data_IF_565383254373
#
_entry.id   IF_565383254373
#
_cell.length_a   1.000
_cell.length_b   1.000
_cell.length_c   1.000
_cell.angle_alpha   90.00
_cell.angle_beta   90.00
_cell.angle_gamma   90.00
#
_symmetry.space_group_name_H-M   'P 1'
#
loop_
_entity.id
_entity.type
_entity.pdbx_description
1 polymer ?
#
# COMPACT_ATOMS: atom_id res chain seq x y z
N UNK A 1 -20.36 35.95 44.94
CA UNK A 1 -19.26 36.42 43.95
C UNK A 1 -18.46 35.60 44.05
N UNK A 2 -18.13 34.35 43.62
CA UNK A 2 -17.08 33.70 43.60
C UNK A 2 -17.07 32.95 42.44
N UNK A 3 -15.19 33.27 42.13
CA UNK A 3 -14.80 33.25 41.17
C UNK A 3 -13.56 32.52 40.96
N UNK A 4 -13.55 31.65 40.80
CA UNK A 4 -12.11 30.89 41.35
C UNK A 4 -12.05 29.97 39.81
N UNK A 5 -11.64 31.07 38.75
CA UNK A 5 -11.32 30.68 37.35
C UNK A 5 -9.38 29.59 37.52
N UNK A 6 -9.88 28.42 37.56
CA UNK A 6 -8.88 27.30 37.52
C UNK A 6 -8.53 26.98 36.14
N UNK A 7 -7.09 27.13 35.65
CA UNK A 7 -6.51 27.07 35.03
C UNK A 7 -6.47 26.26 34.05
N UNK A 8 -6.26 26.43 32.58
CA UNK A 8 -6.33 25.14 31.44
C UNK A 8 -5.02 24.78 30.85
N UNK A 9 -4.28 24.36 32.09
CA UNK A 9 -3.20 23.70 31.61
C UNK A 9 -3.11 22.02 30.87
N UNK A 10 -3.01 22.14 29.57
CA UNK A 10 -2.92 21.02 28.92
C UNK A 10 -1.64 20.66 29.81
N UNK A 11 -1.03 19.41 29.69
CA UNK A 11 -0.04 18.74 30.34
C UNK A 11 1.06 19.14 28.96
N UNK A 12 1.94 19.92 29.80
CA UNK A 12 3.23 21.14 29.22
C UNK A 12 4.19 19.67 29.04
N UNK A 13 4.61 19.42 27.53
CA UNK A 13 5.69 18.54 27.07
C UNK A 13 6.73 19.39 28.00
N UNK A 14 7.17 18.94 28.80
CA UNK A 14 8.61 19.05 29.56
C UNK A 14 9.55 18.98 28.73
N UNK A 15 10.28 20.33 28.53
CA UNK A 15 11.72 20.52 27.47
C UNK A 15 12.39 19.51 27.64
N UNK A 16 12.61 18.63 27.10
CA UNK A 16 13.97 17.96 26.90
C UNK A 16 15.08 18.59 25.84
N UNK A 17 16.32 18.75 26.30
CA UNK A 17 17.74 19.22 25.66
C UNK A 17 18.36 17.98 24.79
N UNK A 18 19.08 17.75 24.11
CA UNK A 18 18.70 18.26 22.42
C UNK A 18 18.64 17.41 21.62
N UNK A 19 18.10 17.32 20.44
CA UNK A 19 17.09 16.57 19.68
C UNK A 19 17.99 16.16 18.42
N UNK A 20 18.85 15.31 18.74
CA UNK A 20 19.72 14.85 17.55
C UNK A 20 19.78 13.30 17.00
N UNK A 21 18.83 12.17 17.52
CA UNK A 21 18.88 11.16 17.28
C UNK A 21 17.84 10.69 16.46
N UNK A 22 16.37 11.31 16.35
CA UNK A 22 15.48 10.83 15.87
C UNK A 22 15.29 11.39 14.02
N UNK A 23 16.22 12.32 13.86
CA UNK A 23 16.48 13.30 12.60
C UNK A 23 17.75 12.51 12.36
N UNK A 24 18.63 11.73 12.48
CA UNK A 24 19.08 10.20 12.14
C UNK A 24 18.05 9.18 11.66
N UNK A 25 17.41 8.76 12.51
CA UNK A 25 17.08 7.16 12.60
C UNK A 25 15.90 7.95 11.50
N UNK A 26 15.21 8.74 11.08
CA UNK A 26 13.79 9.27 9.70
C UNK A 26 14.72 9.05 8.80
N UNK A 27 15.77 9.78 8.47
CA UNK A 27 17.00 10.04 7.20
C UNK A 27 17.28 8.43 7.46
N UNK A 28 17.83 7.90 7.71
CA UNK A 28 18.72 6.46 7.39
C UNK A 28 17.45 5.41 7.13
N UNK A 29 16.47 5.36 8.03
CA UNK A 29 15.51 4.44 7.64
C UNK A 29 14.38 4.75 6.61
N UNK A 30 14.19 6.48 6.15
CA UNK A 30 13.66 6.54 4.89
C UNK A 30 14.98 6.10 3.23
N UNK A 31 15.77 6.32 3.40
CA UNK A 31 17.17 6.21 2.37
C UNK A 31 17.34 4.66 2.27
N UNK A 32 17.77 3.94 3.57
CA UNK A 32 17.94 2.46 3.66
C UNK A 32 16.87 1.76 3.04
N UNK A 33 15.28 1.69 3.42
CA UNK A 33 14.05 1.19 3.01
C UNK A 33 13.77 1.57 1.48
N UNK A 34 13.86 2.78 0.97
CA UNK A 34 13.51 3.38 -0.12
C UNK A 34 14.56 2.27 -1.14
N UNK A 35 16.26 2.14 -1.08
CA UNK A 35 17.24 1.67 -1.69
C UNK A 35 16.67 0.46 -1.84
N UNK A 36 16.50 -0.54 -0.51
CA UNK A 36 15.92 -1.83 -0.55
C UNK A 36 15.00 -1.82 -1.68
N UNK A 37 13.96 -0.74 -1.35
CA UNK A 37 12.92 -1.14 -2.19
C UNK A 37 13.08 -1.49 -3.54
N UNK A 38 13.53 -0.17 -4.29
CA UNK A 38 14.47 -0.27 -5.19
C UNK A 38 15.41 -1.26 -6.16
N UNK A 39 15.59 -1.74 -5.05
CA UNK A 39 16.52 -3.06 -5.52
C UNK A 39 16.12 -4.41 -4.93
N UNK A 40 16.06 -4.74 -4.13
CA UNK A 40 15.30 -6.23 -3.27
C UNK A 40 14.29 -6.22 -3.31
N UNK A 41 13.17 -5.42 -3.11
CA UNK A 41 11.76 -5.47 -3.21
C UNK A 41 11.53 -5.75 -4.81
N UNK A 42 11.79 -4.68 -5.63
CA UNK A 42 11.64 -4.49 -7.45
C UNK A 42 12.30 -6.23 -7.93
N UNK A 43 12.92 -6.43 -7.61
CA UNK A 43 13.87 -8.07 -8.34
C UNK A 43 12.40 -9.29 -7.32
N UNK A 44 12.04 -8.89 -6.16
CA UNK A 44 11.04 -10.05 -6.01
C UNK A 44 9.88 -9.77 -6.56
N UNK A 45 9.76 -8.66 -6.81
CA UNK A 45 8.08 -8.95 -7.77
C UNK A 45 8.35 -8.81 -9.00
N UNK A 46 9.39 -8.83 -9.73
CA UNK A 46 9.82 -9.46 -11.28
C UNK A 46 9.79 -10.86 -10.95
N UNK A 47 10.34 -11.68 -9.81
CA UNK A 47 10.07 -12.77 -9.95
C UNK A 47 8.76 -13.62 -9.48
N UNK A 48 7.84 -13.14 -8.85
CA UNK A 48 6.59 -13.21 -8.78
C UNK A 48 5.80 -12.14 -8.15
N UNK A 49 4.81 -11.43 -8.43
CA UNK A 49 4.21 -10.10 -8.08
C UNK A 49 3.52 -10.52 -6.77
N UNK A 50 3.02 -11.36 -6.58
CA UNK A 50 1.83 -11.81 -4.93
C UNK A 50 3.25 -12.36 -4.66
N UNK A 51 4.29 -12.97 -4.16
CA UNK A 51 5.52 -12.96 -3.31
C UNK A 51 6.01 -11.53 -2.98
N UNK A 52 6.25 -10.84 -4.28
CA UNK A 52 7.26 -9.90 -4.08
C UNK A 52 6.55 -8.59 -3.28
N UNK A 53 5.24 -8.20 -3.52
CA UNK A 53 4.46 -7.59 -2.54
C UNK A 53 4.67 -8.44 -0.91
N UNK A 54 4.22 -9.73 -0.87
CA UNK A 54 4.72 -10.05 0.85
C UNK A 54 5.86 -9.90 1.12
N UNK A 55 7.18 -10.49 0.63
CA UNK A 55 8.56 -9.98 0.60
C UNK A 55 8.87 -8.40 0.76
N UNK A 56 8.37 -7.68 -0.04
CA UNK A 56 8.71 -5.96 0.44
C UNK A 56 7.88 -5.89 1.45
N UNK A 57 6.73 -6.14 2.08
CA UNK A 57 6.36 -5.47 3.29
C UNK A 57 6.75 -6.53 4.63
N UNK A 58 7.48 -7.30 4.78
CA UNK A 58 7.53 -8.55 5.91
C UNK A 58 8.86 -7.82 5.82
N UNK A 59 9.69 -7.83 4.77
CA UNK A 59 11.15 -8.03 4.77
C UNK A 59 11.91 -6.54 5.02
N UNK A 60 11.28 -5.65 4.31
CA UNK A 60 11.60 -4.45 3.72
C UNK A 60 10.78 -3.28 4.74
N UNK A 61 9.75 -3.43 4.51
CA UNK A 61 9.06 -2.52 5.02
C UNK A 61 8.58 -2.10 6.36
N UNK A 62 8.72 -3.88 7.00
CA UNK A 62 8.69 -3.98 8.25
C UNK A 62 10.04 -4.58 9.21
N UNK A 63 10.64 -5.77 8.40
CA UNK A 63 11.74 -6.35 8.71
C UNK A 63 13.21 -5.05 8.99
N UNK A 64 13.03 -4.48 8.36
CA UNK A 64 14.05 -3.73 8.27
C UNK A 64 14.38 -2.48 9.01
N UNK A 65 12.85 -1.58 8.84
CA UNK A 65 12.66 -0.49 9.70
C UNK A 65 12.68 -1.21 11.32
N UNK A 66 12.26 -2.41 11.81
CA UNK A 66 12.01 -3.31 12.86
C UNK A 66 13.37 -3.58 13.44
N UNK A 67 14.70 -3.62 12.31
CA UNK A 67 16.08 -3.64 12.81
C UNK A 67 16.57 -2.64 13.21
N UNK A 68 16.26 -1.14 12.38
CA UNK A 68 16.63 0.06 12.51
C UNK A 68 15.98 0.57 14.12
N UNK A 69 15.08 0.67 14.02
CA UNK A 69 14.50 0.87 15.29
C UNK A 69 15.14 -0.01 16.62
N UNK A 70 15.70 -1.10 16.46
CA UNK A 70 15.98 -1.90 17.51
C UNK A 70 17.46 -1.73 17.44
N UNK A 71 17.70 -1.43 16.75
CA UNK A 71 19.67 -0.67 16.44
C UNK A 71 19.51 0.71 17.23
N UNK A 72 18.49 1.42 17.41
CA UNK A 72 18.41 2.62 17.89
C UNK A 72 17.95 2.34 19.34
N UNK A 73 18.46 0.90 19.85
CA UNK A 73 18.16 0.73 21.38
C UNK A 73 16.43 1.24 22.11
N UNK A 74 15.50 1.37 21.15
CA UNK A 74 14.72 1.28 21.29
C UNK A 74 13.69 0.25 21.16
N UNK A 75 12.48 -0.26 21.98
CA UNK A 75 11.58 -1.31 21.68
C UNK A 75 10.77 -0.97 20.30
N UNK A 76 11.23 -1.88 19.42
CA UNK A 76 10.42 -1.74 17.73
C UNK A 76 9.12 -1.82 17.65
N UNK A 77 8.15 -2.70 18.91
CA UNK A 77 7.41 -2.69 19.01
C UNK A 77 6.48 -1.82 19.85
N UNK A 78 6.83 -1.26 20.86
CA UNK A 78 6.53 0.18 21.63
C UNK A 78 6.37 1.56 21.04
N UNK A 79 7.64 1.59 20.30
CA UNK A 79 8.55 2.98 19.81
C UNK A 79 7.45 3.42 18.55
N UNK A 80 7.07 2.46 18.36
CA UNK A 80 6.38 2.44 16.88
C UNK A 80 4.51 2.78 16.76
N UNK A 81 4.10 2.01 18.13
CA UNK A 81 2.53 2.51 18.32
C UNK A 81 2.11 0.85 17.85
N UNK A 82 2.68 0.04 17.43
CA UNK A 82 2.57 -1.80 16.77
C UNK A 82 2.18 -2.53 18.38
N UNK A 83 2.60 -1.99 19.02
CA UNK A 83 1.73 -3.07 20.55
C UNK A 83 1.50 -1.79 21.59
N UNK A 84 0.11 -1.48 22.24
CA UNK A 84 -0.77 -2.75 22.90
C UNK A 84 -1.64 -2.28 21.03
N UNK A 85 -2.29 -3.55 20.85
CA UNK A 85 -3.92 -2.97 20.28
C UNK A 85 -4.86 -2.59 21.03
N UNK A 86 -5.52 -1.37 20.46
CA UNK A 86 -6.81 -1.32 21.11
C UNK A 86 -8.21 -1.45 20.04
N UNK A 87 -8.66 -2.26 20.46
CA UNK A 87 -9.74 -2.45 19.98
C UNK A 87 -10.67 -1.28 19.57
N UNK A 88 -11.14 -0.69 20.58
CA UNK A 88 -11.96 0.82 19.82
C UNK A 88 -11.30 1.54 18.96
N UNK A 89 -10.31 2.32 18.70
CA UNK A 89 -9.46 3.25 18.11
C UNK A 89 -9.12 2.08 16.88
N UNK A 90 -9.33 0.84 16.64
CA UNK A 90 -8.62 0.14 15.71
C UNK A 90 -10.23 -0.09 14.99
N UNK A 91 -11.64 -0.56 15.17
CA UNK A 91 -12.67 -0.35 14.84
C UNK A 91 -12.96 0.77 14.17
N UNK A 92 -12.85 1.66 14.81
CA UNK A 92 -13.47 3.42 14.23
C UNK A 92 -12.62 3.78 13.03
N UNK A 93 -10.92 3.10 13.27
CA UNK A 93 -9.72 3.36 11.74
C UNK A 93 -10.83 2.72 10.87
N UNK A 94 -11.18 1.51 10.67
CA UNK A 94 -11.93 0.50 9.82
C UNK A 94 -12.83 1.27 9.26
N UNK A 95 -13.69 2.06 10.47
CA UNK A 95 -14.90 2.46 9.88
C UNK A 95 -14.63 3.70 8.58
N UNK A 96 -14.06 4.83 9.38
CA UNK A 96 -13.39 5.59 8.91
C UNK A 96 -12.47 5.94 7.37
N UNK A 97 -12.00 4.76 7.36
CA UNK A 97 -11.04 4.39 6.45
C UNK A 97 -12.27 3.84 5.23
N UNK A 98 -13.01 3.29 5.62
CA UNK A 98 -14.27 2.93 4.44
C UNK A 98 -15.39 3.79 4.08
N UNK A 99 -15.59 4.69 5.23
CA UNK A 99 -15.84 5.85 4.75
C UNK A 99 -15.54 6.47 3.87
N UNK A 100 -14.41 7.12 4.18
CA UNK A 100 -13.21 8.20 3.70
C UNK A 100 -13.06 7.90 1.83
N UNK A 101 -13.72 6.16 1.68
CA UNK A 101 -13.14 5.87 0.58
C UNK A 101 -13.91 6.13 -0.29
N UNK A 102 -15.27 6.09 0.08
CA UNK A 102 -16.29 6.81 -1.10
C UNK A 102 -16.46 8.21 -0.92
N UNK A 103 -16.19 8.81 0.24
CA UNK A 103 -16.37 10.03 0.38
C UNK A 103 -15.58 10.97 -0.23
N UNK A 104 -13.93 10.57 -0.78
CA UNK A 104 -12.83 11.40 -1.00
C UNK A 104 -12.01 10.59 -1.93
N UNK A 105 -11.94 9.31 -1.45
CA UNK A 105 -10.75 8.66 -2.06
C UNK A 105 -11.45 8.39 -3.81
N UNK A 106 -12.68 8.05 -3.41
CA UNK A 106 -13.70 8.02 -5.27
C UNK A 106 -13.70 8.88 -5.88
N UNK A 107 -13.80 10.30 -5.87
CA UNK A 107 -14.05 11.44 -6.07
C UNK A 107 -12.89 11.96 -6.43
N UNK A 108 -11.79 11.93 -5.61
CA UNK A 108 -10.67 12.27 -6.62
C UNK A 108 -9.61 11.38 -7.52
N UNK A 109 -9.98 10.35 -7.22
CA UNK A 109 -9.83 9.20 -8.30
C UNK A 109 -10.37 9.68 -9.39
N UNK A 110 -11.66 9.44 -9.71
CA UNK A 110 -12.29 9.99 -10.90
C UNK A 110 -11.90 11.32 -11.33
N UNK A 111 -11.73 12.48 -10.52
CA UNK A 111 -11.20 13.49 -11.29
C UNK A 111 -9.95 13.17 -11.58
N UNK A 112 -9.00 12.19 -11.21
CA UNK A 112 -8.02 12.44 -11.86
C UNK A 112 -8.06 11.68 -12.98
N UNK A 113 -8.61 10.83 -13.17
CA UNK A 113 -9.24 10.51 -14.33
C UNK A 113 -9.55 10.72 -15.32
N UNK A 114 -10.25 12.06 -15.53
CA UNK A 114 -10.75 13.10 -16.15
C UNK A 114 -9.59 14.52 -16.62
N UNK A 115 -8.76 14.61 -15.81
CA UNK A 115 -7.83 15.64 -15.35
C UNK A 115 -6.26 15.22 -16.09
N UNK A 116 -6.27 13.72 -15.96
CA UNK A 116 -4.35 13.10 -17.15
C UNK A 116 -5.25 12.57 -18.21
N UNK A 117 -4.16 12.61 -19.32
CA UNK A 117 -4.17 11.75 -20.38
C UNK A 117 -4.58 10.18 -20.25
N UNK A 118 -5.61 9.95 -21.47
CA UNK A 118 -5.99 8.08 -21.08
C UNK A 118 -5.04 7.19 -21.14
N UNK A 119 -3.65 7.60 -21.94
CA UNK A 119 -2.83 6.67 -21.96
C UNK A 119 -2.14 6.74 -20.28
N UNK A 120 -1.86 7.74 -19.83
CA UNK A 120 -1.51 8.07 -18.23
C UNK A 120 -2.86 6.93 -17.06
N UNK A 121 -3.94 7.22 -17.35
CA UNK A 121 -4.84 6.88 -16.72
C UNK A 121 -4.55 4.94 -16.89
N UNK A 122 -4.59 4.30 -18.14
CA UNK A 122 -4.39 3.30 -18.70
C UNK A 122 -2.92 2.82 -17.79
N UNK A 123 -2.14 3.56 -17.99
CA UNK A 123 -0.56 2.73 -17.87
C UNK A 123 -0.12 2.75 -16.50
N UNK A 124 -0.75 3.45 -15.21
CA UNK A 124 -1.12 3.69 -14.13
C UNK A 124 -2.35 2.90 -13.27
N UNK A 125 -3.25 2.30 -14.15
CA UNK A 125 -4.29 1.25 -14.13
C UNK A 125 -3.80 0.47 -12.57
N UNK A 126 -3.72 0.12 -11.83
CA UNK A 126 -3.37 -0.35 -10.59
C UNK A 126 -4.03 -2.23 -10.40
N UNK A 127 -5.61 -2.12 -11.13
CA UNK A 127 -6.17 -3.54 -11.46
C UNK A 127 -5.45 -3.91 -12.20
N UNK A 128 -4.12 -3.79 -12.69
CA UNK A 128 -3.63 -4.43 -14.10
C UNK A 128 -2.96 -5.84 -12.79
N UNK A 129 -2.48 -5.48 -11.40
CA UNK A 129 -1.94 -6.71 -10.94
C UNK A 129 -2.96 -7.50 -10.72
N UNK A 130 -3.83 -7.75 -10.58
CA UNK A 130 -4.97 -8.69 -10.55
C UNK A 130 -5.52 -10.00 -12.07
N UNK A 131 -4.98 -8.92 -12.75
CA UNK A 131 -5.26 -9.33 -14.44
C UNK A 131 -4.41 -11.19 -15.17
N UNK A 132 -5.26 -11.62 -15.43
CA UNK A 132 -4.99 -12.90 -15.98
C UNK A 132 -3.78 -13.81 -14.39
N UNK A 133 -4.38 -13.79 -13.43
CA UNK A 133 -3.55 -14.44 -12.35
C UNK A 133 -4.78 -15.55 -12.26
N UNK A 134 -3.75 -16.57 -11.68
CA UNK A 134 -3.84 -18.17 -10.94
C UNK A 134 -5.08 -17.60 -10.09
N UNK A 135 -5.99 -18.41 -9.27
CA UNK A 135 -7.12 -18.09 -8.85
C UNK A 135 -5.88 -18.62 -6.74
N UNK A 136 -4.37 -18.81 -7.17
CA UNK A 136 -3.94 -19.13 -6.18
C UNK A 136 -2.75 -17.35 -5.68
N UNK A 137 -2.40 -17.65 -6.88
CA UNK A 137 -1.74 -16.00 -7.05
C UNK A 137 -2.38 -14.68 -6.67
N UNK A 138 -3.98 -14.89 -7.02
CA UNK A 138 -4.69 -13.82 -7.02
C UNK A 138 -4.90 -13.80 -5.34
N UNK A 139 -5.10 -14.87 -4.98
CA UNK A 139 -5.25 -14.95 -3.23
C UNK A 139 -4.20 -14.49 -2.52
N UNK A 140 -3.08 -14.51 -3.29
CA UNK A 140 -1.55 -14.15 -2.33
C UNK A 140 -1.33 -12.77 -2.58
N UNK A 141 -1.74 -11.97 -4.04
CA UNK A 141 -1.35 -10.56 -4.17
C UNK A 141 -3.21 -9.74 -3.39
N UNK A 142 -3.93 -10.49 -3.28
CA UNK A 142 -4.98 -9.73 -2.18
C UNK A 142 -5.24 -9.75 -1.29
N UNK A 143 -4.26 -10.87 -0.42
CA UNK A 143 -3.82 -11.14 0.94
C UNK A 143 -2.49 -10.40 1.53
N UNK A 144 -1.39 -9.49 0.35
CA UNK A 144 -0.57 -9.04 0.36
C UNK A 144 -1.35 -7.55 0.28
N UNK A 145 -1.69 -7.04 -0.49
CA UNK A 145 -2.18 -5.76 -0.62
C UNK A 145 -3.39 -5.53 0.74
N UNK A 146 -4.13 -6.31 1.17
CA UNK A 146 -5.23 -6.46 1.98
C UNK A 146 -4.50 -6.07 3.66
N UNK A 147 -3.56 -7.14 3.71
CA UNK A 147 -2.88 -7.08 5.05
C UNK A 147 -1.28 -7.18 4.74
N UNK A 148 -0.63 -7.30 4.34
CA UNK A 148 0.67 -7.40 4.23
C UNK A 148 1.19 -5.94 3.94
N UNK A 149 0.23 -4.80 3.21
CA UNK A 149 1.05 -3.69 2.62
C UNK A 149 0.48 -2.75 3.95
N UNK A 150 -1.07 -2.69 4.37
CA UNK A 150 -1.38 -2.19 5.62
C UNK A 150 -0.57 -2.27 6.69
N UNK A 151 -0.09 -3.25 6.94
CA UNK A 151 0.74 -3.90 8.13
C UNK A 151 2.33 -3.31 7.94
N UNK A 152 3.12 -3.48 7.22
CA UNK A 152 4.74 -2.70 6.21
C UNK A 152 4.27 -1.80 6.25
N UNK A 153 3.52 -0.48 5.54
CA UNK A 153 3.60 0.33 4.89
C UNK A 153 3.21 1.49 6.47
N UNK A 154 2.00 0.64 7.29
CA UNK A 154 2.06 1.85 8.36
C UNK A 154 2.98 1.91 9.52
N UNK A 155 3.67 0.99 9.80
CA UNK A 155 4.78 0.24 10.89
C UNK A 155 5.63 1.37 10.47
N UNK A 156 6.48 1.13 8.76
CA UNK A 156 7.43 2.49 8.68
C UNK A 156 7.04 3.35 8.33
N UNK A 157 5.50 4.29 7.53
CA UNK A 157 5.77 5.41 7.28
C UNK A 157 5.01 6.27 8.65
N UNK A 158 4.40 5.40 9.49
CA UNK A 158 3.74 6.20 10.47
C UNK A 158 4.86 5.97 11.93
N UNK A 159 4.92 4.25 12.18
CA UNK A 159 5.67 3.96 13.31
C UNK A 159 6.93 4.33 13.23
N UNK A 160 7.50 4.49 12.27
CA UNK A 160 9.08 4.75 12.43
C UNK A 160 9.80 6.23 11.57
N UNK A 161 8.94 7.04 10.29
CA UNK A 161 9.55 7.82 9.55
C UNK A 161 8.48 8.92 10.25
N UNK A 162 6.94 9.24 10.24
CA UNK A 162 6.30 9.92 10.75
C UNK A 162 6.92 10.47 12.71
N UNK A 163 6.89 9.38 13.50
CA UNK A 163 6.97 9.62 14.56
C UNK A 163 8.50 9.98 14.83
N UNK A 164 9.44 9.32 14.08
CA UNK A 164 10.87 9.86 14.22
C UNK A 164 11.42 11.39 13.63
N UNK A 165 10.02 11.99 12.50
CA UNK A 165 10.05 13.48 12.30
C UNK A 165 9.05 14.17 13.56
N UNK A 166 8.49 13.79 13.67
CA UNK A 166 7.82 14.48 14.62
C UNK A 166 8.24 15.01 16.13
N UNK A 167 9.24 14.41 16.45
CA UNK A 167 10.04 14.62 17.50
C UNK A 167 11.48 15.03 17.46
N UNK A 168 11.93 15.64 16.27
CA UNK A 168 12.57 16.53 15.55
C UNK A 168 11.57 18.42 15.47
N UNK A 169 12.39 19.42 15.36
CA UNK A 169 12.16 20.68 14.86
C UNK A 169 11.03 20.76 14.62
N UNK A 170 10.43 19.91 13.14
CA UNK A 170 9.51 19.69 12.60
C UNK A 170 8.32 19.72 12.78
N UNK A 171 8.56 18.87 14.10
CA UNK A 171 7.03 19.37 14.85
C UNK A 171 6.16 18.14 14.04
N UNK A 172 4.90 17.80 14.92
CA UNK A 172 3.95 16.55 14.20
C UNK A 172 2.94 16.84 13.45
N UNK A 173 3.19 18.28 12.84
CA UNK A 173 1.74 18.84 11.80
C UNK A 173 2.39 18.56 10.79
N UNK A 174 3.80 19.07 10.62
CA UNK A 174 4.88 18.83 9.56
C UNK A 174 5.08 17.70 9.23
N UNK A 175 5.95 17.07 10.19
CA UNK A 175 6.38 15.14 10.13
C UNK A 175 4.96 14.70 9.19
N UNK A 176 3.71 14.68 9.78
CA UNK A 176 2.49 14.12 9.06
C UNK A 176 2.42 14.49 7.55
N UNK A 177 2.09 15.92 7.60
CA UNK A 177 2.50 15.98 5.77
C UNK A 177 3.58 15.68 5.24
N UNK A 178 4.86 15.69 5.60
CA UNK A 178 5.76 15.08 4.82
C UNK A 178 5.89 13.46 4.57
N UNK A 179 5.17 12.57 5.76
CA UNK A 179 5.14 11.33 5.33
C UNK A 179 4.53 11.29 4.98
N UNK A 180 3.27 11.63 4.52
CA UNK A 180 2.16 11.42 3.69
C UNK A 180 2.70 11.59 2.31
N UNK A 181 3.61 12.72 2.23
CA UNK A 181 3.79 13.31 0.56
C UNK A 181 4.97 12.11 0.14
N UNK A 182 5.69 11.34 1.42
CA UNK A 182 6.95 10.45 0.62
C UNK A 182 6.12 9.34 0.41
N UNK A 183 4.73 8.61 1.38
CA UNK A 183 4.22 7.80 1.03
C UNK A 183 3.57 7.56 -0.31
N UNK A 184 3.01 8.78 -0.63
CA UNK A 184 2.47 8.80 -1.68
C UNK A 184 3.19 8.70 -3.54
N UNK A 185 4.84 9.59 -2.95
CA UNK A 185 5.31 9.63 -4.18
C UNK A 185 6.21 8.14 -3.94
N UNK A 186 6.38 7.38 -3.19
CA UNK A 186 6.98 5.76 -3.27
C UNK A 186 6.21 5.06 -4.44
N UNK A 187 4.81 5.39 -4.58
CA UNK A 187 4.17 4.57 -5.66
C UNK A 187 4.31 4.80 -6.97
N UNK A 188 5.00 5.84 -7.18
CA UNK A 188 5.64 6.52 -8.32
C UNK A 188 4.47 6.66 -9.83
N UNK A 189 3.22 6.94 -9.62
CA UNK A 189 1.93 7.02 -9.80
C UNK A 189 1.29 8.45 -9.68
N UNK A 190 1.60 9.39 -10.57
CA UNK A 190 1.33 10.62 -10.99
C UNK A 190 -0.31 10.76 -10.69
N UNK A 191 -1.44 10.00 -11.68
CA UNK A 191 -2.43 9.79 -11.35
C UNK A 191 -3.28 9.27 -10.25
N UNK A 192 -2.95 8.45 -9.25
CA UNK A 192 -3.56 8.39 -8.24
C UNK A 192 -2.76 9.13 -6.61
N UNK A 193 -1.96 10.11 -6.99
CA UNK A 193 -0.98 10.97 -6.32
C UNK A 193 -2.07 11.49 -5.09
N UNK A 194 -2.89 11.87 -5.94
CA UNK A 194 -3.56 12.44 -4.91
C UNK A 194 -4.34 12.28 -4.06
N UNK A 195 -4.89 11.11 -4.55
CA UNK A 195 -6.04 9.88 -3.94
C UNK A 195 -4.56 9.22 -2.77
N UNK A 196 -3.98 9.05 -3.24
CA UNK A 196 -2.93 8.43 -1.81
C UNK A 196 -2.02 9.43 -0.94
N UNK A 197 -1.99 10.71 -0.95
CA UNK A 197 -1.43 11.77 -0.24
C UNK A 197 -2.51 11.79 0.79
N UNK A 198 -4.27 12.05 0.65
CA UNK A 198 -4.80 12.60 1.43
C UNK A 198 -4.94 11.02 2.45
N UNK A 199 -5.00 10.12 1.98
CA UNK A 199 -5.27 8.70 2.57
C UNK A 199 -3.84 9.09 3.71
N UNK A 200 -2.77 8.77 2.97
CA UNK A 200 -1.28 9.43 3.99
C UNK A 200 -1.46 10.70 5.17
N UNK A 201 -2.36 11.49 4.94
CA UNK A 201 -2.81 12.28 5.91
C UNK A 201 -3.57 11.87 6.62
N UNK A 202 -4.37 10.94 6.57
CA UNK A 202 -5.73 10.37 7.07
C UNK A 202 -5.10 9.20 8.23
N UNK A 203 -4.59 8.62 7.72
CA UNK A 203 -3.29 7.61 8.36
C UNK A 203 -2.47 8.30 9.44
N UNK A 204 -1.87 9.40 9.25
CA UNK A 204 -1.10 10.09 9.68
C UNK A 204 -1.65 10.60 11.07
N UNK A 205 -2.97 11.33 10.49
CA UNK A 205 -3.70 11.93 11.82
C UNK A 205 -4.06 10.55 13.07
N UNK A 206 -4.46 9.37 12.35
CA UNK A 206 -4.79 8.47 13.18
C UNK A 206 -3.77 7.94 14.17
N UNK A 207 -2.45 7.97 13.78
CA UNK A 207 -1.35 8.10 14.62
C UNK A 207 -0.98 8.49 15.29
N UNK A 208 -1.23 9.92 14.80
CA UNK A 208 -0.74 11.35 15.72
C UNK A 208 -1.97 11.17 17.16
N UNK A 209 -2.97 11.02 16.81
CA UNK A 209 -4.30 11.10 17.51
C UNK A 209 -4.49 9.47 18.80
N UNK A 210 -3.60 9.10 18.16
CA UNK A 210 -4.04 7.12 19.15
C UNK A 210 -2.70 6.97 19.87
N UNK A 211 -1.29 7.32 19.12
CA UNK A 211 -0.30 6.82 19.05
C UNK A 211 -0.36 5.06 18.54
N UNK A 212 -1.13 4.41 17.59
CA UNK A 212 -1.12 3.22 17.82
C UNK A 212 -1.14 3.25 15.95
N UNK A 213 -0.61 2.37 15.48
CA UNK A 213 -0.82 2.03 14.14
C UNK A 213 -2.20 1.19 13.96
N UNK A 214 -2.42 0.71 14.58
CA UNK A 214 -3.54 -0.53 13.88
C UNK A 214 -4.87 0.47 13.46
N UNK A 215 -5.00 1.81 13.80
CA UNK A 215 -6.29 2.46 13.26
C UNK A 215 -6.02 2.60 12.04
N UNK A 216 -4.53 2.87 11.76
CA UNK A 216 -4.31 3.58 10.52
C UNK A 216 -4.19 2.25 9.37
N UNK A 217 -3.76 1.13 9.88
CA UNK A 217 -3.61 -0.68 8.86
C UNK A 217 -5.03 -0.62 8.98
N UNK A 218 -5.99 -0.54 10.29
CA UNK A 218 -7.53 -0.90 9.53
C UNK A 218 -8.36 -0.16 8.43
N UNK A 219 -7.64 1.47 8.50
CA UNK A 219 -7.91 2.54 7.84
C UNK A 219 -7.78 2.04 6.16
N UNK A 220 -6.20 1.80 6.46
CA UNK A 220 -5.82 1.09 4.86
C UNK A 220 -6.59 0.26 4.29
N UNK A 221 -6.28 -0.95 5.24
CA UNK A 221 -6.77 -2.23 5.07
C UNK A 221 -8.49 -2.66 4.30
N UNK A 222 -9.49 -1.06 4.66
CA UNK A 222 -10.50 -1.09 4.63
C UNK A 222 -10.40 -0.35 2.76
N UNK A 223 -9.66 0.03 2.21
CA UNK A 223 -9.33 1.16 1.24
C UNK A 223 -9.16 0.31 0.12
N UNK A 224 -8.11 -0.82 0.63
CA UNK A 224 -7.59 -1.96 -0.58
C UNK A 224 -8.52 -2.76 -0.71
N UNK A 225 -9.05 -3.18 0.35
CA UNK A 225 -10.24 -4.43 0.42
C UNK A 225 -11.53 -3.84 -0.45
N UNK A 226 -11.95 -2.78 -0.46
CA UNK A 226 -13.06 -2.26 -0.93
C UNK A 226 -12.79 -2.23 -2.73
N UNK A 227 -11.36 -1.41 -2.55
CA UNK A 227 -10.91 -1.50 -3.93
C UNK A 227 -10.89 -2.64 -4.90
N UNK A 228 -10.26 -3.70 -4.24
CA UNK A 228 -10.11 -5.09 -4.43
C UNK A 228 -11.82 -5.96 -4.82
N UNK A 229 -12.51 -5.76 -3.94
CA UNK A 229 -14.08 -6.01 -3.82
C UNK A 229 -14.37 -5.18 -5.24
N UNK A 230 -14.89 -4.06 -5.40
CA UNK A 230 -15.33 -3.16 -6.89
C UNK A 230 -14.66 -3.93 -7.97
N UNK A 231 -13.07 -4.05 -8.06
CA UNK A 231 -12.54 -4.72 -9.13
C UNK A 231 -13.18 -6.22 -9.61
N UNK A 232 -13.51 -6.96 -8.38
CA UNK A 232 -13.90 -8.41 -8.77
C UNK A 232 -15.48 -7.73 -9.18
N UNK A 233 -15.79 -7.21 -8.44
CA UNK A 233 -17.62 -6.94 -9.09
C UNK A 233 -17.41 -6.32 -10.43
N UNK A 234 -16.98 -5.30 -10.66
CA UNK A 234 -17.07 -5.00 -12.30
C UNK A 234 -16.54 -6.07 -13.28
N UNK A 235 -15.59 -7.07 -12.82
CA UNK A 235 -15.42 -8.86 -13.38
C UNK A 235 -16.33 -9.17 -13.67
N UNK A 236 -17.31 -9.26 -13.16
CA UNK A 236 -18.20 -10.07 -12.69
C UNK A 236 -19.56 -9.70 -13.16
N UNK A 237 -19.64 -8.82 -13.66
CA UNK A 237 -20.83 -7.88 -13.93
C UNK A 237 -20.85 -8.44 -15.41
N UNK A 238 -22.20 -8.38 -16.15
CA UNK A 238 -22.02 -9.26 -17.44
C UNK A 238 -21.63 -7.82 -18.35
N UNK A 239 -20.67 -8.40 -19.33
CA UNK A 239 -20.82 -7.97 -20.86
C UNK A 239 -21.37 -6.82 -21.29
N UNK A 240 -22.50 -7.20 -21.32
CA UNK A 240 -23.75 -6.38 -21.73
C UNK A 240 -23.89 -5.15 -20.61
N UNK A 241 -24.17 -5.38 -19.90
CA UNK A 241 -24.28 -4.28 -18.10
C UNK A 241 -22.83 -3.54 -18.25
N UNK A 242 -22.01 -3.92 -18.56
CA UNK A 242 -20.36 -3.21 -18.58
C UNK A 242 -21.01 -2.10 -19.78
N UNK A 243 -21.08 -2.96 -21.06
CA UNK A 243 -21.03 -2.12 -22.36
C UNK A 243 -21.80 -0.64 -21.77
N UNK A 244 -23.42 -1.04 -21.81
CA UNK A 244 -24.20 -0.12 -21.27
C UNK A 244 -23.92 0.72 -20.47
N UNK A 245 -23.39 0.56 -19.10
CA UNK A 245 -22.64 1.66 -18.08
C UNK A 245 -21.48 2.54 -19.10
N UNK A 246 -20.48 1.59 -20.11
CA UNK A 246 -19.49 2.32 -20.30
C UNK A 246 -20.00 3.43 -21.92
N UNK A 247 -21.50 3.23 -22.09
CA UNK A 247 -21.82 3.53 -23.46
C UNK A 247 -22.61 4.65 -22.65
N UNK A 248 -22.77 4.91 -21.17
CA UNK A 248 -23.63 6.35 -20.80
C UNK A 248 -23.11 7.54 -21.14
N UNK A 249 -23.90 8.62 -21.11
CA UNK A 249 -23.29 10.23 -21.00
C UNK A 249 -22.56 9.71 -19.94
N UNK A 250 -21.47 10.69 -19.92
CA UNK A 250 -20.17 10.84 -18.71
C UNK A 250 -21.18 11.26 -17.61
N UNK A 251 -22.12 12.52 -18.05
CA UNK A 251 -22.51 13.01 -16.68
C UNK A 251 -23.67 12.32 -15.85
N UNK A 252 -23.86 10.69 -15.95
CA UNK A 252 -24.52 9.68 -15.47
C UNK A 252 -23.57 9.24 -14.45
N UNK A 253 -22.24 8.72 -14.91
CA UNK A 253 -21.55 8.39 -13.97
C UNK A 253 -20.59 9.63 -13.47
N UNK A 254 -20.36 10.64 -13.45
CA UNK A 254 -20.40 11.58 -12.72
C UNK A 254 -21.52 11.51 -11.46
N UNK A 255 -22.84 11.93 -12.11
CA UNK A 255 -23.60 12.32 -10.81
C UNK A 255 -23.72 10.82 -9.99
N UNK A 256 -23.59 9.86 -10.21
CA UNK A 256 -23.53 8.44 -9.37
C UNK A 256 -22.31 8.76 -8.63
N UNK A 257 -21.13 8.96 -9.02
CA UNK A 257 -19.87 9.34 -7.78
C UNK A 257 -20.24 10.25 -6.91
N UNK A 258 -21.07 11.71 -8.03
CA UNK A 258 -21.17 12.84 -6.49
C UNK A 258 -22.04 11.95 -5.75
N UNK A 259 -23.64 11.68 -5.94
CA UNK A 259 -24.41 10.63 -5.05
C UNK A 259 -24.02 9.88 -4.04
N UNK A 260 -22.80 9.24 -4.47
CA UNK A 260 -22.34 8.32 -3.14
C UNK A 260 -21.40 9.15 -2.51
N UNK A 261 -20.76 10.18 -3.11
CA UNK A 261 -19.92 10.76 -2.66
C UNK A 261 -20.41 11.71 -1.00
N UNK A 262 -21.68 12.62 -1.33
CA UNK A 262 -22.37 12.92 -0.90
C UNK A 262 -23.18 11.88 0.30
N UNK A 263 -23.72 11.23 0.14
CA UNK A 263 -24.29 10.17 1.21
C UNK A 263 -23.03 9.64 2.04
N UNK A 264 -21.65 9.22 1.60
CA UNK A 264 -20.36 9.16 2.10
C UNK A 264 -20.06 10.07 3.19
N UNK A 265 -20.18 11.43 2.54
CA UNK A 265 -20.08 12.70 3.61
C UNK A 265 -20.68 13.25 4.83
N UNK A 266 -22.34 12.45 4.61
CA UNK A 266 -23.21 12.79 5.48
C UNK A 266 -22.63 11.43 6.68
N UNK A 267 -22.51 10.28 6.21
CA UNK A 267 -21.94 9.25 6.94
C UNK A 267 -20.36 9.55 7.79
N UNK A 268 -19.66 10.51 7.21
CA UNK A 268 -18.35 11.09 7.74
C UNK A 268 -18.71 12.26 9.09
N UNK A 269 -19.65 12.83 8.30
CA UNK A 269 -20.19 14.23 9.27
C UNK A 269 -20.60 13.28 10.65
N UNK A 270 -21.25 11.90 10.66
CA UNK A 270 -22.14 11.58 11.59
C UNK A 270 -20.82 10.68 12.59
N UNK A 271 -19.79 10.02 11.92
CA UNK A 271 -18.92 9.62 12.46
C UNK A 271 -17.76 10.73 13.23
N UNK A 272 -17.76 11.77 12.55
CA UNK A 272 -17.03 12.87 13.39
C UNK A 272 -17.90 13.24 14.25
N UNK A 273 -19.18 13.31 14.00
CA UNK A 273 -20.01 13.92 15.43
C UNK A 273 -20.08 12.93 16.17
N UNK A 274 -19.86 11.63 16.27
CA UNK A 274 -20.25 10.27 17.03
C UNK A 274 -18.46 10.35 18.02
N UNK A 275 -17.41 10.81 17.34
CA UNK A 275 -16.03 10.77 18.00
C UNK A 275 -15.96 12.19 18.70
N UNK A 276 -17.08 13.10 18.30
CA UNK A 276 -17.03 14.52 19.52
C UNK A 276 -17.99 14.06 20.65
N UNK A 277 -18.75 13.27 20.51
CA UNK A 277 -19.42 12.88 21.60
C UNK A 277 -18.77 11.56 22.45
N UNK A 278 -18.40 10.76 21.89
CA UNK A 278 -17.24 9.88 22.40
C UNK A 278 -15.54 10.09 22.30
N UNK A 279 -15.23 10.81 22.60
CA UNK A 279 -13.19 10.99 22.46
C UNK A 279 -12.71 9.89 22.97
N UNK A 280 -13.12 9.08 23.59
CA UNK A 280 -12.36 7.31 23.81
C UNK A 280 -12.62 6.68 22.71
N UNK A 281 -13.36 6.69 21.51
CA UNK A 281 -12.89 5.76 20.46
C UNK A 281 -11.72 6.19 19.72
N UNK A 282 -10.81 7.27 19.60
CA UNK A 282 -9.53 7.76 19.78
C UNK A 282 -8.73 8.34 20.66
N UNK A 283 -8.86 7.61 21.75
CA UNK A 283 -8.04 7.75 22.85
C UNK A 283 -6.44 6.96 22.92
N UNK A 284 -5.64 7.80 23.20
CA UNK A 284 -4.40 7.45 22.74
C UNK A 284 -3.78 6.40 23.89
N UNK A 285 -2.88 5.27 23.33
CA UNK A 285 -2.33 4.06 24.14
C UNK A 285 -1.51 4.70 24.74
N UNK A 286 -1.28 4.88 26.20
CA UNK A 286 -0.54 5.02 26.79
C UNK A 286 0.82 4.02 26.81
N UNK A 287 1.63 4.45 26.07
CA UNK A 287 3.06 3.50 25.77
C UNK A 287 4.46 3.85 26.45
N UNK A 288 4.63 3.58 27.50
CA UNK A 288 5.93 3.48 28.35
C UNK A 288 6.94 3.09 27.73
N UNK A 289 7.64 3.92 26.60
CA UNK A 289 8.80 3.91 26.49
C UNK A 289 10.19 3.29 27.32
N UNK A 290 10.28 1.98 27.02
CA UNK A 290 11.96 1.34 28.13
C UNK A 290 12.90 0.88 26.85
N UNK A 291 14.22 1.30 27.51
CA UNK A 291 15.37 1.10 26.79
C UNK A 291 15.45 0.06 26.92
N UNK A 292 15.96 -0.56 25.85
CA UNK A 292 16.12 -2.08 25.20
C UNK A 292 17.53 -2.39 25.34
N UNK A 293 18.07 -3.75 26.26
CA UNK A 293 19.45 -3.90 26.03
C UNK A 293 20.01 -4.11 24.54
N UNK A 294 21.57 -3.72 24.75
CA UNK A 294 22.28 -3.63 23.50
C UNK A 294 22.22 -5.06 22.77
N UNK A 295 21.64 -5.15 21.70
CA UNK A 295 22.10 -6.25 20.79
C UNK A 295 22.71 -6.06 19.48
N UNK A 296 23.57 -7.17 19.03
CA UNK A 296 24.32 -7.25 18.40
C UNK A 296 23.96 -6.39 16.81
N UNK A 297 24.53 -5.95 16.25
CA UNK A 297 24.04 -6.36 14.28
C UNK A 297 23.44 -7.57 13.90
N UNK A 298 24.23 -8.18 14.14
CA UNK A 298 23.78 -9.51 13.01
C UNK A 298 23.16 -10.29 14.16
N UNK A 299 22.89 -10.52 15.43
CA UNK A 299 21.72 -10.86 16.38
C UNK A 299 20.55 -10.48 16.09
N UNK A 300 20.12 -8.82 15.22
CA UNK A 300 19.13 -8.30 14.91
C UNK A 300 19.29 -8.80 13.62
N UNK A 301 19.67 -9.06 12.44
CA UNK A 301 19.78 -8.95 11.19
C UNK A 301 19.20 -10.54 11.40
N UNK A 302 20.23 -11.72 11.52
CA UNK A 302 19.37 -13.26 11.36
C UNK A 302 18.26 -13.21 11.69
N UNK A 303 17.49 -13.10 12.64
CA UNK A 303 16.56 -13.72 12.37
C UNK A 303 15.57 -13.16 11.11
N UNK A 304 15.64 -12.12 10.68
CA UNK A 304 14.81 -11.59 8.82
C UNK A 304 15.60 -12.04 8.13
N UNK A 305 17.10 -12.12 7.84
CA UNK A 305 17.44 -12.43 6.68
C UNK A 305 17.57 -14.17 6.10
N UNK A 306 17.12 -14.95 7.51
CA UNK A 306 17.13 -16.10 7.82
C UNK A 306 15.57 -16.75 7.30
N UNK A 307 14.67 -15.92 7.68
CA UNK A 307 13.52 -15.59 7.19
C UNK A 307 13.18 -15.41 5.39
N UNK A 308 14.19 -14.24 5.12
CA UNK A 308 14.26 -14.16 4.01
C UNK A 308 14.74 -14.93 2.96
N UNK A 309 15.45 -15.46 3.12
CA UNK A 309 16.40 -16.64 2.27
C UNK A 309 15.53 -18.06 2.18
N UNK A 310 14.66 -18.26 3.17
CA UNK A 310 13.63 -19.44 3.57
C UNK A 310 12.63 -19.24 2.51
N UNK A 311 12.22 -17.36 2.72
CA UNK A 311 10.85 -17.26 2.04
C UNK A 311 11.33 -17.35 0.17
N UNK A 312 12.48 -16.93 -0.25
CA UNK A 312 12.83 -17.24 -1.50
C UNK A 312 13.06 -18.64 -2.10
N UNK A 313 13.81 -19.50 -0.78
CA UNK A 313 14.14 -20.76 -1.12
C UNK A 313 12.66 -21.31 -1.61
N UNK A 314 11.72 -21.27 -1.12
CA UNK A 314 10.50 -22.24 -0.66
C UNK A 314 10.05 -21.49 -2.36
N UNK A 315 9.93 -20.09 -2.80
CA UNK A 315 9.43 -19.68 -4.17
C UNK A 315 10.05 -20.72 -5.07
N UNK A 316 11.31 -20.53 -4.92
CA UNK A 316 12.01 -21.49 -5.92
C UNK A 316 11.51 -23.02 -6.27
N UNK A 317 11.41 -23.48 -5.29
CA UNK A 317 11.04 -24.87 -4.40
C UNK A 317 9.66 -25.66 -5.44
N UNK A 318 8.53 -24.06 -5.46
CA UNK A 318 7.51 -24.62 -5.53
C UNK A 318 7.20 -24.32 -7.22
N UNK A 319 7.74 -22.99 -7.71
CA UNK A 319 7.19 -21.89 -8.38
C UNK A 319 8.54 -21.29 -9.44
N UNK A 320 9.40 -22.13 -9.18
CA UNK A 320 10.53 -21.76 -10.31
C UNK A 320 10.44 -21.97 -12.19
N UNK A 321 9.31 -22.43 -12.67
CA UNK A 321 8.73 -21.95 -14.02
C UNK A 321 8.30 -20.62 -13.80
N UNK A 322 7.56 -20.24 -13.17
CA UNK A 322 6.44 -19.37 -13.06
C UNK A 322 7.97 -18.01 -13.08
N UNK A 323 8.47 -18.24 -12.23
CA UNK A 323 9.94 -17.14 -12.04
C UNK A 323 10.41 -17.05 -13.12
N UNK A 324 11.12 -18.11 -14.11
CA UNK A 324 11.69 -18.03 -15.23
C UNK A 324 10.75 -17.35 -16.30
N UNK A 325 9.36 -17.73 -16.31
CA UNK A 325 8.49 -16.95 -17.16
C UNK A 325 8.17 -15.52 -16.94
N UNK A 326 7.86 -15.43 -15.85
CA UNK A 326 8.39 -13.65 -15.66
C UNK A 326 9.63 -12.93 -15.76
N UNK A 327 10.55 -13.62 -15.65
CA UNK A 327 11.92 -12.83 -15.85
C UNK A 327 12.01 -12.88 -17.13
N UNK A 328 11.58 -13.48 -18.19
CA UNK A 328 11.49 -13.62 -19.48
C UNK A 328 10.58 -12.69 -20.34
N UNK A 329 9.20 -12.72 -19.64
CA UNK A 329 7.96 -11.56 -19.56
C UNK A 329 8.68 -10.19 -19.86
N UNK A 330 9.58 -10.07 -18.67
CA UNK A 330 9.74 -8.93 -18.48
C UNK A 330 11.18 -8.64 -18.73
N UNK A 331 12.22 -9.50 -19.67
CA UNK A 331 13.18 -9.25 -20.41
C UNK A 331 13.22 -9.16 -22.16
N UNK A 332 11.76 -9.14 -22.64
CA UNK A 332 10.78 -9.38 -23.72
C UNK A 332 9.21 -8.67 -23.73
N UNK A 333 9.10 -7.24 -22.95
CA UNK A 333 7.87 -7.11 -22.70
C UNK A 333 7.25 -7.37 -24.03
N UNK A 334 5.80 -7.03 -24.18
CA UNK A 334 4.87 -7.34 -25.47
C UNK A 334 4.86 -5.59 -25.76
N UNK A 335 4.44 -5.23 -27.45
CA UNK A 335 4.49 -4.00 -27.62
C UNK A 335 2.49 -3.96 -27.38
N UNK A 336 2.11 -3.08 -27.52
CA UNK A 336 0.54 -2.59 -26.94
C UNK A 336 0.15 -3.20 -28.14
N UNK A 337 0.18 -2.80 -29.51
CA UNK A 337 -0.73 -3.39 -30.15
C UNK A 337 -0.56 -5.34 -30.22
N UNK A 338 0.19 -5.70 -30.02
CA UNK A 338 0.18 -7.42 -29.33
C UNK A 338 -0.68 -7.21 -28.26
N UNK A 339 -0.88 -6.56 -27.61
CA UNK A 339 -1.44 -6.66 -25.81
C UNK A 339 -3.14 -6.52 -26.55
N UNK A 340 -3.39 -5.49 -27.71
CA UNK A 340 -4.37 -5.31 -28.37
C UNK A 340 -5.35 -6.01 -28.93
N UNK A 341 -4.87 -7.64 -29.28
CA UNK A 341 -5.34 -8.86 -30.08
C UNK A 341 -5.81 -9.92 -29.03
N UNK A 342 -6.40 -9.42 -28.19
CA UNK A 342 -7.25 -10.39 -27.42
C UNK A 342 -7.20 -11.85 -27.40
N UNK A 343 -7.22 -12.51 -28.45
CA UNK A 343 -6.82 -13.71 -29.79
C UNK A 343 -5.85 -14.21 -29.16
N UNK A 344 -4.84 -13.95 -29.96
CA UNK A 344 -3.26 -13.51 -29.88
C UNK A 344 -2.58 -13.73 -27.72
N UNK A 345 -3.39 -12.79 -27.29
CA UNK A 345 -3.21 -12.63 -26.11
C UNK A 345 -3.70 -13.83 -25.12
N UNK A 346 -4.87 -14.40 -25.54
CA UNK A 346 -5.38 -15.47 -24.43
C UNK A 346 -4.47 -16.73 -25.13
N UNK A 347 -4.27 -17.21 -26.43
CA UNK A 347 -3.88 -18.31 -26.56
C UNK A 347 -2.31 -18.23 -25.85
N UNK A 348 -1.60 -17.07 -26.18
CA UNK A 348 -0.13 -16.73 -25.32
C UNK A 348 -0.41 -17.34 -23.89
N UNK A 349 -1.38 -16.52 -22.89
CA UNK A 349 -1.74 -16.78 -21.49
C UNK A 349 -2.06 -18.17 -21.22
N UNK A 350 -2.70 -19.03 -22.22
CA UNK A 350 -2.87 -20.29 -21.91
C UNK A 350 -1.66 -20.89 -22.19
N UNK A 351 -0.72 -20.88 -23.31
CA UNK A 351 0.30 -21.48 -23.99
C UNK A 351 1.39 -21.35 -22.30
N UNK A 352 0.93 -20.33 -21.51
CA UNK A 352 2.44 -19.68 -20.47
C UNK A 352 1.59 -20.76 -18.84
N UNK A 353 0.63 -20.66 -19.33
CA UNK A 353 0.00 -22.02 -17.99
C UNK A 353 0.08 -23.27 -18.27
N UNK A 354 0.45 -23.73 -19.37
CA UNK A 354 0.82 -25.31 -19.70
C UNK A 354 2.46 -25.19 -19.36
N UNK A 355 3.28 -23.97 -20.00
CA UNK A 355 4.49 -24.13 -19.46
C UNK A 355 5.02 -24.14 -18.12
N UNK A 356 4.30 -23.17 -16.94
CA UNK A 356 4.16 -23.39 -15.20
C UNK A 356 3.76 -24.47 -14.98
N UNK A 357 2.88 -25.15 -15.47
CA UNK A 357 2.38 -26.41 -14.70
C UNK A 357 2.94 -27.33 -14.92
N UNK A 358 4.37 -27.40 -16.43
CA UNK A 358 4.78 -28.83 -17.01
C UNK A 358 4.50 -29.37 -18.04
N UNK A 359 3.12 -28.59 -18.59
CA UNK A 359 2.68 -29.37 -20.00
C UNK A 359 2.69 -29.20 -20.94
N UNK A 360 3.72 -28.44 -20.85
CA UNK A 360 4.41 -27.66 -22.19
C UNK A 360 5.57 -27.30 -22.28
N UNK A 361 6.90 -27.29 -22.80
CA UNK A 361 8.22 -26.57 -23.05
C UNK A 361 8.21 -25.52 -22.86
N UNK A 362 9.68 -24.73 -22.37
CA UNK A 362 9.88 -23.40 -22.12
C UNK A 362 10.26 -22.65 -23.33
N UNK A 363 10.81 -23.77 -24.29
CA UNK A 363 11.22 -22.94 -25.98
C UNK A 363 10.18 -22.57 -26.57
N UNK A 364 9.07 -23.17 -26.44
CA UNK A 364 7.79 -22.92 -27.21
C UNK A 364 6.75 -21.59 -26.87
N UNK A 365 7.20 -21.37 -25.67
CA UNK A 365 6.41 -20.06 -25.19
C UNK A 365 7.34 -19.07 -25.60
N UNK A 366 8.69 -19.02 -25.56
CA UNK A 366 9.53 -18.33 -26.15
C UNK A 366 9.38 -18.11 -28.01
N UNK A 367 9.58 -18.95 -28.26
CA UNK A 367 9.02 -18.76 -30.03
C UNK A 367 7.71 -17.81 -30.39
N UNK A 368 6.67 -18.46 -29.45
CA UNK A 368 5.24 -17.46 -29.92
C UNK A 368 5.21 -16.46 -29.16
N UNK A 369 5.48 -15.94 -28.31
CA UNK A 369 6.03 -14.54 -27.95
C UNK A 369 7.08 -13.74 -29.01
N UNK A 370 8.00 -14.56 -28.95
CA UNK A 370 9.30 -13.66 -30.57
C UNK A 370 8.30 -13.54 -31.82
N UNK A 371 7.54 -14.26 -31.81
CA UNK A 371 6.91 -14.33 -33.16
C UNK A 371 5.65 -13.69 -33.17
N UNK A 372 5.01 -13.08 -31.90
CA UNK A 372 3.94 -11.96 -31.42
C UNK A 372 4.94 -10.58 -31.83
N UNK A 373 5.89 -10.84 -30.91
CA UNK A 373 6.75 -9.26 -31.18
C UNK A 373 6.74 -8.47 -31.87
N UNK A 374 7.79 -9.81 -33.18
CA UNK A 374 8.27 -9.40 -34.49
C UNK A 374 6.60 -9.07 -35.61
N UNK A 375 5.62 -9.64 -35.49
CA UNK A 375 4.26 -9.37 -36.41
C UNK A 375 3.73 -8.08 -35.98
N UNK A 376 3.71 -8.37 -34.52
CA UNK A 376 3.11 -6.53 -34.07
C UNK A 376 4.00 -5.61 -34.20
N UNK A 377 5.40 -5.40 -34.13
CA UNK A 377 6.11 -4.40 -34.63
C UNK A 377 6.53 -4.36 -36.47
N UNK A 378 6.13 -5.23 -36.81
CA UNK A 378 6.57 -4.80 -38.84
C UNK A 378 4.83 -5.04 -38.84
N UNK A 379 3.87 -4.78 -38.41
CA UNK A 379 2.64 -4.24 -39.57
C UNK A 379 2.50 -3.02 -39.46
N UNK A 380 2.27 -2.43 -40.63
CA UNK A 380 2.33 -0.92 -41.18
C UNK A 380 1.27 -0.16 -40.37
N UNK A 381 1.41 0.88 -39.77
CA UNK A 381 0.67 2.05 -39.35
C UNK A 381 -0.27 2.42 -40.33
N UNK A 382 -1.67 1.95 -39.65
CA UNK A 382 -3.07 2.71 -40.55
C UNK A 382 -2.84 4.15 -40.62
#
# INVERSE_FOLDING_TARGET
>A
MDGSTVSEDGPALTQSPPRAPDGRLALASLVLVFLAYLSVASVAQLMNAGFGVWFSEAFIFLGLSWVLVAFSRRDPSRWTGFAPLNVAPTLFGFALGAVNFFAVTIPLQFAATHLFPESWTEYFDSARIFQDRSPFDLALILAGVTVAAPIGEEYFFRGVFQNALARTRLGPWKAMGVAAFVFSAFHFDPVGFAARLELGLLFGWLFWRTRSIWPGVMAHAANNGITSVLFFASRQAKTEDVRAAAAAPAAEGALQVVLLAVTALIALAALLWALQRRPSLLAPVAVEERPVAPRGFFQLCAPWAAAAAISVTLLLAFDWRGVRLNVYDAAHPLPARAEENRIEMQALSELRSKVRTGHAPFDEYKERRRALIERSTKAPRP
#
